data_IF_139435070393
#
_entry.id   IF_139435070393
#
_cell.length_a   1.000
_cell.length_b   1.000
_cell.length_c   1.000
_cell.angle_alpha   90.00
_cell.angle_beta   90.00
_cell.angle_gamma   90.00
#
_symmetry.space_group_name_H-M   'P 1'
#
loop_
_entity.id
_entity.type
_entity.pdbx_description
1 polymer ?
#
# COMPACT_ATOMS: atom_id res chain seq x y z
N UNK A 1 -25.40 -5.74 12.69
CA UNK A 1 -24.66 -4.83 13.21
C UNK A 1 -23.32 -5.46 11.99
N UNK A 2 -23.29 -4.54 10.75
CA UNK A 2 -22.32 -4.86 9.75
C UNK A 2 -20.83 -4.66 10.68
N UNK A 3 -19.91 -5.57 10.66
CA UNK A 3 -18.75 -5.54 10.92
C UNK A 3 -18.09 -3.98 10.43
N UNK A 4 -17.15 -3.35 11.41
CA UNK A 4 -16.50 -2.36 10.70
C UNK A 4 -15.55 -2.63 9.77
N UNK A 5 -15.29 -2.17 8.78
CA UNK A 5 -14.05 -2.51 7.70
C UNK A 5 -12.97 -2.28 8.34
N UNK A 6 -11.60 -3.11 8.21
CA UNK A 6 -10.53 -2.54 8.49
C UNK A 6 -9.46 -2.95 7.66
N UNK A 7 -8.20 -2.41 7.34
CA UNK A 7 -7.46 -3.23 6.62
C UNK A 7 -6.78 -4.76 6.98
N UNK A 8 -6.72 -5.28 7.93
CA UNK A 8 -6.93 -6.86 8.21
C UNK A 8 -7.93 -7.61 7.10
N UNK A 9 -8.99 -6.93 7.26
CA UNK A 9 -9.74 -7.35 6.11
C UNK A 9 -9.60 -7.81 5.10
N UNK A 10 -8.66 -6.84 4.08
CA UNK A 10 -8.07 -6.81 2.64
C UNK A 10 -7.31 -8.57 2.52
N UNK A 11 -8.64 -8.97 1.47
CA UNK A 11 -7.80 -10.39 0.77
C UNK A 11 -6.31 -10.45 0.67
N UNK A 12 -6.09 -11.50 0.17
CA UNK A 12 -4.22 -11.83 -0.38
C UNK A 12 -4.37 -11.26 -1.74
N UNK A 13 -2.85 -10.53 -1.77
CA UNK A 13 -2.83 -9.88 -3.05
C UNK A 13 -1.69 -10.80 -3.59
N UNK A 14 -1.46 -11.90 -3.71
CA UNK A 14 -0.08 -12.09 -4.19
C UNK A 14 -0.41 -12.61 -5.56
N UNK A 15 0.88 -12.10 -6.33
CA UNK A 15 0.39 -12.21 -8.14
C UNK A 15 0.12 -10.56 -8.63
N UNK A 16 0.06 -9.68 -7.75
CA UNK A 16 -0.87 -8.42 -8.06
C UNK A 16 0.36 -7.48 -8.08
N UNK A 17 0.04 -6.61 -9.20
CA UNK A 17 1.04 -5.49 -9.19
C UNK A 17 0.01 -4.53 -8.72
N UNK A 18 0.56 -3.40 -7.29
CA UNK A 18 -0.31 -2.15 -7.13
C UNK A 18 1.15 -0.94 -7.78
N UNK A 19 0.58 -0.16 -8.45
CA UNK A 19 1.40 1.03 -8.70
C UNK A 19 0.65 2.71 -7.58
N UNK A 20 1.41 2.97 -6.66
CA UNK A 20 1.17 4.22 -5.79
C UNK A 20 1.45 5.54 -6.02
N UNK A 21 1.00 6.42 -6.40
CA UNK A 21 1.59 7.96 -6.12
C UNK A 21 1.09 8.11 -4.71
N UNK A 22 2.45 9.22 -4.61
CA UNK A 22 2.57 9.96 -3.22
C UNK A 22 2.54 8.78 -2.01
N UNK A 23 3.23 7.92 -2.39
CA UNK A 23 3.26 6.55 -1.21
C UNK A 23 4.14 7.42 -0.42
N UNK A 24 4.88 8.43 -0.23
CA UNK A 24 6.11 8.92 0.86
C UNK A 24 5.39 9.04 2.41
N UNK A 25 3.89 9.34 1.99
CA UNK A 25 3.02 9.60 3.19
C UNK A 25 2.06 9.95 3.21
N UNK A 26 1.27 9.80 4.74
CA UNK A 26 -0.49 9.97 4.87
C UNK A 26 -0.94 8.64 3.70
N UNK A 27 -1.99 8.76 3.38
CA UNK A 27 -2.92 7.86 2.68
C UNK A 27 -2.20 7.10 1.77
N UNK A 28 -1.11 7.42 0.33
CA UNK A 28 -0.79 6.77 -0.26
C UNK A 28 0.25 5.64 0.66
N UNK A 29 1.28 5.98 1.56
CA UNK A 29 2.07 5.29 2.61
C UNK A 29 1.39 3.92 3.38
N UNK A 30 -0.10 4.38 3.72
CA UNK A 30 -0.64 3.74 4.81
C UNK A 30 -1.15 2.63 3.21
N UNK A 31 -1.97 2.75 2.22
CA UNK A 31 -2.25 1.92 1.20
C UNK A 31 -1.44 1.46 0.35
N UNK A 32 0.54 1.79 0.57
CA UNK A 32 1.38 0.90 0.08
C UNK A 32 1.71 0.10 1.08
N UNK A 33 1.66 0.23 2.18
CA UNK A 33 1.69 -0.73 3.30
C UNK A 33 0.73 -1.70 3.55
N UNK A 34 -0.57 -1.56 3.46
CA UNK A 34 -1.59 -2.42 3.47
C UNK A 34 -1.52 -3.28 2.46
N UNK A 35 -1.33 -3.24 1.09
CA UNK A 35 -1.02 -3.98 -0.11
C UNK A 35 0.18 -5.08 -0.08
N UNK A 36 1.28 -4.47 0.40
CA UNK A 36 2.05 -4.83 0.63
C UNK A 36 2.20 -5.99 1.61
N UNK A 37 2.03 -5.69 2.99
CA UNK A 37 1.55 -6.27 3.88
C UNK A 37 0.83 -7.41 3.75
N UNK A 38 -0.21 -7.43 2.17
CA UNK A 38 -0.96 -8.81 1.91
C UNK A 38 -0.29 -9.34 0.39
N UNK A 39 1.47 -9.35 0.45
CA UNK A 39 1.59 -10.05 -0.30
C UNK A 39 1.06 -9.45 -2.40
N UNK A 40 0.72 -8.34 -2.33
CA UNK A 40 0.80 -7.65 -3.29
C UNK A 40 2.48 -6.78 -3.65
N UNK A 41 2.87 -6.61 -5.23
CA UNK A 41 4.27 -5.86 -5.36
C UNK A 41 4.09 -5.08 -5.50
N UNK A 42 4.67 -3.39 -5.19
CA UNK A 42 3.76 -2.69 -4.90
C UNK A 42 5.40 -1.55 -5.41
N UNK A 43 4.88 -0.51 -6.01
CA UNK A 43 5.51 0.30 -7.26
C UNK A 43 5.09 1.54 -6.27
N UNK A 44 6.14 2.06 -5.90
CA UNK A 44 5.94 3.57 -5.16
C UNK A 44 6.73 4.66 -6.05
N UNK A 45 5.50 5.12 -6.61
CA UNK A 45 5.78 6.39 -7.64
C UNK A 45 5.35 7.51 -7.01
N UNK A 46 7.06 8.08 -6.47
CA UNK A 46 6.99 9.40 -5.97
C UNK A 46 7.57 9.97 -6.29
N UNK A 47 7.78 11.04 -6.12
CA UNK A 47 8.42 12.44 -6.26
C UNK A 47 10.03 12.47 -6.25
N UNK A 48 10.57 11.87 -5.06
CA UNK A 48 11.60 11.88 -4.64
C UNK A 48 12.12 10.60 -4.09
N UNK A 49 13.37 9.83 -5.13
CA UNK A 49 13.24 8.17 -4.57
C UNK A 49 14.37 8.53 -3.49
N UNK A 50 14.96 9.23 -3.21
CA UNK A 50 16.09 9.14 -1.91
C UNK A 50 15.04 9.14 -0.74
N UNK A 51 13.82 10.05 -0.58
CA UNK A 51 12.58 9.86 0.29
C UNK A 51 11.84 8.60 0.58
N UNK A 52 11.86 8.16 -0.91
CA UNK A 52 10.94 6.42 -0.97
C UNK A 52 12.31 5.57 -0.63
N UNK A 53 12.81 5.75 -0.68
CA UNK A 53 13.99 4.43 -0.12
C UNK A 53 14.67 4.53 1.85
N UNK A 54 14.17 5.57 2.21
CA UNK A 54 14.60 5.50 3.35
C UNK A 54 13.67 4.98 4.68
#
# INVERSE_FOLDING_TARGET
MAHAWDTGAIPDQRGRLAIITGATSGIGYEAAQALAGKGAQVILAVRSEEIGRA
#
